data_IF_922813658126
#
_entry.id   IF_922813658126
#
_cell.length_a   1.000
_cell.length_b   1.000
_cell.length_c   1.000
_cell.angle_alpha   90.00
_cell.angle_beta   90.00
_cell.angle_gamma   90.00
#
_symmetry.space_group_name_H-M   'P 1'
#
loop_
_entity.id
_entity.type
_entity.pdbx_description
1 polymer ?
#
# COMPACT_ATOMS: atom_id res chain seq x y z
N UNK A 1 -9.06 8.20 -1.89
CA UNK A 1 -8.27 8.34 -0.20
C UNK A 1 -7.09 8.32 -0.61
N UNK A 2 -5.85 8.53 -0.24
CA UNK A 2 -4.58 8.17 -0.97
C UNK A 2 -3.47 8.63 0.80
N UNK A 3 -2.84 7.19 1.20
CA UNK A 3 -2.31 7.55 2.34
C UNK A 3 -0.59 7.78 2.31
N UNK A 4 0.10 8.51 3.10
CA UNK A 4 1.48 8.29 2.82
C UNK A 4 1.99 7.83 4.12
N UNK A 5 2.52 6.77 4.17
CA UNK A 5 3.17 6.15 5.16
C UNK A 5 4.79 5.64 4.83
N UNK A 6 5.64 5.79 5.89
CA UNK A 6 6.45 5.73 5.74
C UNK A 6 7.27 4.47 5.84
N UNK A 7 8.31 4.27 4.79
CA UNK A 7 8.57 2.47 4.78
C UNK A 7 8.69 1.89 6.16
N UNK A 8 9.04 2.23 7.21
CA UNK A 8 9.68 1.32 8.43
C UNK A 8 8.02 1.12 8.95
N UNK A 9 7.10 2.53 9.18
CA UNK A 9 5.82 2.02 9.39
C UNK A 9 5.08 0.80 8.79
N UNK A 10 5.76 0.95 7.11
CA UNK A 10 4.86 0.24 6.56
C UNK A 10 5.20 -1.31 6.37
N UNK A 11 6.60 -1.87 6.49
CA UNK A 11 7.03 -3.12 7.06
C UNK A 11 6.57 -3.52 8.00
N UNK A 12 6.39 -2.77 9.30
CA UNK A 12 5.70 -3.57 10.56
C UNK A 12 4.39 -3.52 10.28
N UNK A 13 3.26 -3.14 9.73
CA UNK A 13 2.03 -3.78 8.85
C UNK A 13 1.67 -4.55 8.70
N UNK A 14 3.20 -4.84 7.17
CA UNK A 14 3.28 -5.39 6.55
C UNK A 14 3.00 -6.90 6.74
N UNK A 15 3.66 -7.20 8.39
CA UNK A 15 3.85 -8.75 9.03
C UNK A 15 2.09 -8.95 9.40
N UNK A 16 1.39 -7.96 9.43
CA UNK A 16 -0.04 -8.41 9.37
C UNK A 16 -1.27 -8.61 8.43
N UNK A 17 -0.64 -8.13 7.38
CA UNK A 17 -1.75 -7.74 6.24
C UNK A 17 -1.16 -8.44 5.16
N UNK A 18 -2.02 -9.04 4.53
CA UNK A 18 -1.76 -10.03 3.30
C UNK A 18 -1.90 -8.80 2.11
N UNK A 19 -0.72 -9.33 1.23
CA UNK A 19 -0.26 -8.41 0.10
C UNK A 19 0.21 -9.76 -0.87
N UNK A 20 -0.36 -9.06 -2.24
CA UNK A 20 -0.24 -9.85 -3.28
C UNK A 20 0.33 -9.06 -4.44
N UNK A 21 0.70 -9.53 -4.84
CA UNK A 21 1.36 -8.76 -6.74
C UNK A 21 0.07 -8.80 -7.62
N UNK A 22 -1.02 -7.74 -8.05
CA UNK A 22 -1.47 -7.96 -9.13
C UNK A 22 -0.91 -6.37 -10.33
N UNK A 23 -0.92 -7.06 -11.50
CA UNK A 23 -0.81 -6.24 -12.49
C UNK A 23 0.40 -5.66 -12.54
N UNK A 24 1.97 -6.41 -11.46
CA UNK A 24 2.90 -5.87 -11.91
C UNK A 24 2.68 -4.47 -10.33
N UNK A 25 1.84 -4.51 -9.71
CA UNK A 25 1.18 -3.53 -8.43
C UNK A 25 1.14 -4.10 -7.10
N UNK A 26 1.97 -3.82 -6.30
CA UNK A 26 1.95 -4.53 -4.74
C UNK A 26 0.35 -3.87 -3.94
N UNK A 27 -0.68 -5.08 -4.26
CA UNK A 27 -1.71 -5.31 -3.64
C UNK A 27 -2.18 -5.62 -1.85
N UNK A 28 -2.08 -4.84 -1.09
CA UNK A 28 -2.24 -4.90 0.47
C UNK A 28 -3.95 -5.02 0.87
N UNK A 29 -4.06 -6.25 1.21
CA UNK A 29 -5.89 -6.30 1.62
C UNK A 29 -5.25 -5.98 3.50
N UNK A 30 -6.27 -5.36 4.21
CA UNK A 30 -6.18 -4.86 5.04
C UNK A 30 -5.52 -3.86 5.46
N UNK A 31 -4.59 -3.09 4.86
CA UNK A 31 -3.92 -1.91 5.25
C UNK A 31 -4.44 -0.76 5.13
N UNK A 32 -5.56 -0.24 4.13
CA UNK A 32 -6.30 0.70 4.23
C UNK A 32 -7.99 0.61 4.58
N UNK A 33 -8.52 1.06 5.46
CA UNK A 33 -9.55 0.60 5.92
C UNK A 33 -10.10 -0.72 5.81
N UNK A 34 -9.65 -2.17 6.49
CA UNK A 34 -9.62 -3.60 6.05
C UNK A 34 -9.85 -3.94 4.49
N UNK A 35 -9.85 -2.41 3.74
CA UNK A 35 -9.97 -2.77 1.74
C UNK A 35 -8.58 -3.52 1.46
N UNK A 36 -8.75 -4.17 -0.01
CA UNK A 36 -7.51 -3.75 -0.91
C UNK A 36 -6.89 -2.63 -1.10
N UNK A 37 -5.86 -2.41 -0.92
CA UNK A 37 -5.22 -1.03 -1.12
C UNK A 37 -3.93 -1.29 -2.12
N UNK A 38 -3.21 -0.52 -3.23
CA UNK A 38 -2.36 -0.40 -4.20
C UNK A 38 -1.59 0.46 -3.11
N UNK A 39 -0.19 -0.27 -2.86
CA UNK A 39 0.86 0.40 -2.41
C UNK A 39 1.93 0.41 -3.70
N UNK A 40 2.28 1.74 -3.64
CA UNK A 40 3.35 2.23 -4.20
C UNK A 40 5.02 2.60 -3.59
N UNK A 41 5.85 2.14 -3.76
CA UNK A 41 7.40 2.68 -2.87
C UNK A 41 7.52 3.76 -3.48
N UNK A 42 7.75 5.14 -3.21
CA UNK A 42 8.38 6.64 -3.69
C UNK A 42 9.60 6.40 -3.16
N UNK A 43 10.37 7.05 -3.21
CA UNK A 43 11.57 7.64 -2.64
C UNK A 43 11.58 9.05 -2.83
N UNK A 44 11.55 10.06 -1.98
CA UNK A 44 11.79 11.47 -1.54
C UNK A 44 12.57 11.67 -1.00
N UNK A 45 13.60 12.60 -1.23
CA UNK A 45 14.63 13.42 -0.42
C UNK A 45 15.42 12.37 0.43
N UNK A 46 15.99 11.13 -0.28
CA UNK A 46 16.53 10.25 0.16
C UNK A 46 15.97 9.38 1.39
N UNK A 47 14.28 9.69 1.37
CA UNK A 47 13.73 8.34 2.26
C UNK A 47 12.57 7.96 1.91
N UNK A 48 12.59 6.48 1.73
CA UNK A 48 11.68 5.70 0.98
C UNK A 48 10.37 5.60 1.98
N UNK A 49 9.24 6.05 1.20
CA UNK A 49 7.81 6.20 1.44
C UNK A 49 7.30 5.39 0.80
N UNK A 50 6.37 4.70 1.39
CA UNK A 50 5.08 4.05 0.81
C UNK A 50 3.85 4.80 0.40
N UNK A 51 3.78 4.89 -0.40
CA UNK A 51 1.58 5.91 -0.96
C UNK A 51 0.61 4.41 -1.22
N UNK A 52 0.05 4.51 -0.27
CA UNK A 52 -0.90 3.78 -0.77
C UNK A 52 -2.22 4.31 -1.04
N UNK A 53 -2.77 3.79 -1.80
CA UNK A 53 -4.28 3.65 -2.44
C UNK A 53 -5.28 3.07 -2.39
N UNK A 54 -6.24 2.88 -2.15
CA UNK A 54 -7.27 1.92 -2.25
C UNK A 54 -7.45 1.74 -3.81
N UNK A 55 -7.15 0.30 -3.86
CA UNK A 55 -7.45 -0.28 -4.93
C UNK A 55 -9.28 -0.30 -5.63
N UNK A 56 -9.62 0.69 -5.98
CA UNK A 56 -10.98 1.00 -6.60
C UNK A 56 -10.71 0.67 -8.03
N UNK A 57 -10.03 -0.32 -8.46
CA UNK A 57 -10.33 -0.97 -9.53
C UNK A 57 -12.23 -1.67 -9.22
N UNK A 58 -13.45 -0.39 -9.38
CA UNK A 58 -13.85 -1.11 -9.34
C UNK A 58 -14.70 -0.82 -10.74
N UNK A 59 -15.39 -2.49 -11.08
CA UNK A 59 -15.88 -2.49 -12.27
C UNK A 59 -17.88 -2.65 -10.49
N UNK A 60 -18.92 -2.05 -11.17
CA UNK A 60 -19.93 -2.61 -10.79
C UNK A 60 -20.25 -3.82 -11.68
#
# INVERSE_FOLDING_TARGET
MSEEIDFQSFTARFKTVKCRIENGKLVCEGFLDDKPAVCEIVEENGKQKVKCKLNVESPV
#
